data_IF_186346993401
#
_entry.id   IF_186346993401
#
_cell.length_a   1.000
_cell.length_b   1.000
_cell.length_c   1.000
_cell.angle_alpha   90.00
_cell.angle_beta   90.00
_cell.angle_gamma   90.00
#
_symmetry.space_group_name_H-M   'P 1'
#
loop_
_entity.id
_entity.type
_entity.pdbx_description
1 polymer ?
#
# COMPACT_ATOMS: atom_id res chain seq x y z
N UNK A 1 -19.63 26.19 -5.50
CA UNK A 1 -19.84 24.64 -4.96
C UNK A 1 -18.81 24.07 -5.63
N UNK A 2 -17.83 23.50 -4.68
CA UNK A 2 -16.36 23.23 -4.91
C UNK A 2 -16.86 21.49 -5.54
N UNK A 3 -16.15 20.86 -6.33
CA UNK A 3 -16.88 19.94 -7.06
C UNK A 3 -15.99 18.61 -5.93
N UNK A 4 -16.91 17.59 -6.12
CA UNK A 4 -16.21 16.63 -5.43
C UNK A 4 -16.16 15.51 -6.06
N UNK A 5 -14.92 15.43 -6.45
CA UNK A 5 -14.67 13.96 -7.68
C UNK A 5 -14.16 12.42 -6.33
N UNK A 6 -15.27 11.80 -6.79
CA UNK A 6 -14.67 10.74 -5.69
C UNK A 6 -14.30 9.42 -6.60
N UNK A 7 -13.47 8.46 -6.38
CA UNK A 7 -12.34 6.96 -7.23
C UNK A 7 -12.75 6.35 -6.58
N UNK A 8 -13.31 5.04 -6.60
CA UNK A 8 -13.30 4.26 -5.72
C UNK A 8 -12.72 3.08 -6.87
N UNK A 9 -11.55 2.57 -5.87
CA UNK A 9 -10.48 1.08 -6.98
C UNK A 9 -11.24 0.03 -6.15
N UNK A 10 -11.17 -1.32 -6.03
CA UNK A 10 -11.47 -2.75 -5.76
C UNK A 10 -10.40 -3.40 -6.38
N UNK A 11 -9.56 -3.60 -5.46
CA UNK A 11 -8.29 -4.32 -5.29
C UNK A 11 -8.89 -5.97 -5.13
N UNK A 12 -7.88 -7.04 -5.22
CA UNK A 12 -7.81 -8.33 -4.93
C UNK A 12 -6.32 -8.84 -4.49
N UNK A 13 -6.27 -8.73 -3.30
CA UNK A 13 -4.86 -9.81 -2.88
C UNK A 13 -4.79 -10.82 -3.29
N UNK A 14 -3.49 -10.87 -3.99
CA UNK A 14 -2.27 -12.06 -4.89
C UNK A 14 -1.60 -12.56 -4.51
N UNK A 15 -1.27 -11.73 -3.27
CA UNK A 15 -0.19 -12.76 -2.49
C UNK A 15 -0.43 -12.65 -0.68
N UNK A 16 0.01 -13.35 0.03
CA UNK A 16 0.15 -12.77 1.56
C UNK A 16 0.40 -11.46 1.32
N UNK A 17 -0.18 -10.58 2.14
CA UNK A 17 0.36 -9.26 2.25
C UNK A 17 0.07 -8.96 3.85
N UNK A 18 1.44 -8.83 4.11
CA UNK A 18 1.70 -8.58 5.52
C UNK A 18 2.34 -7.22 5.91
N UNK A 19 0.66 -6.41 6.18
CA UNK A 19 0.97 -5.28 6.57
C UNK A 19 -0.28 -5.01 7.75
N UNK A 20 -0.27 -4.48 9.10
CA UNK A 20 -0.57 -4.19 10.23
C UNK A 20 -0.39 -3.17 11.05
N UNK A 21 -0.73 -2.67 11.59
CA UNK A 21 -1.01 -1.53 12.47
C UNK A 21 0.05 -1.44 13.63
N UNK A 22 -0.20 -1.11 14.79
CA UNK A 22 0.78 -1.65 16.16
C UNK A 22 0.51 -3.10 16.43
N UNK A 23 -0.48 -3.76 16.57
CA UNK A 23 -0.58 -5.23 16.27
C UNK A 23 -0.19 -6.42 15.68
N UNK A 24 1.29 -6.51 15.30
CA UNK A 24 1.45 -7.20 14.23
C UNK A 24 1.21 -8.70 13.92
N UNK A 25 0.19 -9.29 15.10
CA UNK A 25 -0.75 -10.43 14.69
C UNK A 25 -2.07 -10.23 14.26
N UNK A 26 -2.68 -8.99 13.86
CA UNK A 26 -3.57 -8.52 13.48
C UNK A 26 -3.37 -7.98 12.01
N UNK A 27 -3.83 -8.45 11.22
CA UNK A 27 -3.34 -7.66 9.46
C UNK A 27 -4.60 -6.70 9.38
N UNK A 28 -4.13 -5.34 8.99
CA UNK A 28 -5.03 -4.24 8.89
C UNK A 28 -4.47 -3.22 8.04
N UNK A 29 -5.66 -3.20 7.05
CA UNK A 29 -5.45 -2.24 6.08
C UNK A 29 -6.27 -0.89 6.33
N UNK A 30 -5.25 0.15 6.25
CA UNK A 30 -5.22 1.63 6.85
C UNK A 30 -4.66 2.45 6.05
N UNK A 31 -5.75 3.63 6.23
CA UNK A 31 -5.79 4.75 5.05
C UNK A 31 -4.30 5.49 5.35
N UNK A 32 -3.76 5.94 6.34
CA UNK A 32 -2.74 6.49 5.97
C UNK A 32 -1.25 5.28 5.47
N UNK A 33 -1.07 4.50 5.76
CA UNK A 33 -0.51 3.37 4.66
C UNK A 33 -0.72 3.57 3.59
N UNK A 34 -2.21 3.20 2.87
CA UNK A 34 -1.96 3.86 1.58
C UNK A 34 -1.69 4.88 0.93
N UNK A 35 -1.73 6.28 2.03
CA UNK A 35 -1.31 7.81 1.80
C UNK A 35 0.06 7.93 1.25
N UNK A 36 0.89 7.03 2.38
CA UNK A 36 2.29 6.85 2.31
C UNK A 36 2.42 6.15 0.79
N UNK A 37 2.29 5.28 0.54
CA UNK A 37 2.63 4.21 -0.74
C UNK A 37 2.16 5.11 -1.87
N UNK A 38 0.87 5.48 -2.01
CA UNK A 38 0.89 6.96 -3.30
C UNK A 38 1.52 7.94 -3.28
N UNK A 39 1.78 8.59 -2.22
CA UNK A 39 2.82 9.94 -1.98
C UNK A 39 4.28 9.49 -2.50
N UNK A 40 4.24 8.17 -2.40
CA UNK A 40 5.70 7.59 -2.63
C UNK A 40 5.62 7.18 -4.44
N UNK A 41 4.12 6.93 -5.01
CA UNK A 41 4.37 7.04 -6.50
C UNK A 41 4.01 8.05 -6.97
N UNK A 42 3.91 8.90 -6.26
CA UNK A 42 3.40 10.87 -6.99
C UNK A 42 5.01 11.28 -7.13
N UNK A 43 5.62 10.78 -6.19
CA UNK A 43 7.17 11.19 -6.30
C UNK A 43 8.00 10.36 -7.49
N UNK A 44 7.51 9.17 -7.91
CA UNK A 44 8.13 8.25 -8.50
C UNK A 44 7.82 8.89 -10.10
N UNK A 45 6.64 9.49 -10.02
CA UNK A 45 5.80 9.36 -11.49
C UNK A 45 6.25 11.15 -11.98
N UNK A 46 6.61 12.12 -10.79
CA UNK A 46 6.16 13.57 -11.20
C UNK A 46 7.27 13.83 -10.88
N UNK A 47 8.58 14.48 -11.80
CA UNK A 47 9.79 15.20 -11.70
C UNK A 47 9.77 16.17 -11.07
N UNK A 48 8.29 17.20 -11.53
CA UNK A 48 8.37 18.39 -10.78
C UNK A 48 8.63 18.12 -9.43
N UNK A 49 8.35 17.61 -8.75
CA UNK A 49 8.58 17.55 -7.01
C UNK A 49 10.09 17.83 -6.49
N UNK A 50 10.96 17.14 -7.60
CA UNK A 50 12.53 17.42 -7.67
C UNK A 50 12.89 18.63 -7.16
N UNK A 51 12.58 19.61 -8.71
CA UNK A 51 12.81 20.91 -8.00
C UNK A 51 11.48 21.93 -7.42
N UNK A 52 10.62 21.25 -7.20
CA UNK A 52 9.26 22.10 -6.13
C UNK A 52 8.60 20.84 -5.54
N UNK A 53 9.09 21.08 -3.89
CA UNK A 53 8.42 20.12 -3.26
C UNK A 53 7.14 20.02 -2.49
N UNK A 54 6.80 21.52 -3.21
CA UNK A 54 5.72 22.10 -2.77
C UNK A 54 4.29 21.41 -4.14
N UNK A 55 4.85 20.79 -4.62
CA UNK A 55 3.89 20.40 -5.65
C UNK A 55 3.57 18.88 -4.51
N UNK A 56 4.46 18.19 -4.43
CA UNK A 56 3.69 16.79 -3.39
C UNK A 56 3.08 17.58 -1.81
N UNK A 57 3.36 18.22 -1.28
CA UNK A 57 2.82 19.08 0.10
C UNK A 57 1.24 19.81 -0.86
N UNK A 58 1.01 20.40 -1.36
CA UNK A 58 -0.09 20.63 -1.84
C UNK A 58 -1.26 19.38 -2.25
N UNK A 59 -0.63 18.55 -2.51
CA UNK A 59 -1.57 17.30 -3.23
C UNK A 59 -2.27 16.41 -1.30
N UNK A 60 -1.06 16.21 -0.55
CA UNK A 60 -0.66 15.19 -0.04
C UNK A 60 -1.25 15.95 1.47
N UNK A 61 -1.19 17.37 1.58
CA UNK A 61 -0.21 17.93 3.25
C UNK A 61 0.90 17.76 3.60
N UNK A 62 1.20 19.40 4.16
CA UNK A 62 2.23 19.27 4.55
C UNK A 62 2.52 19.71 6.19
N UNK A 63 3.63 19.93 6.52
CA UNK A 63 3.89 20.68 8.18
C UNK A 63 4.30 21.97 8.33
N UNK A 64 4.79 22.56 6.93
CA UNK A 64 5.20 24.15 6.84
C UNK A 64 4.24 24.79 6.95
N UNK A 65 5.03 25.81 7.12
CA UNK A 65 3.47 27.47 7.42
C UNK A 65 3.01 27.54 6.34
N UNK A 66 3.42 27.01 4.86
CA UNK A 66 2.67 27.04 3.82
C UNK A 66 2.25 26.40 3.43
N UNK A 67 2.22 25.05 3.74
CA UNK A 67 1.02 23.56 3.64
C UNK A 67 -0.08 23.11 4.32
N UNK A 68 -1.20 23.65 3.67
CA UNK A 68 -1.85 23.11 4.91
C UNK A 68 -2.79 22.02 4.77
N UNK A 69 -3.79 21.56 5.25
CA UNK A 69 -4.47 19.89 5.06
C UNK A 69 -4.32 19.93 3.91
N UNK A 70 -4.23 18.40 3.70
CA UNK A 70 -4.53 17.51 2.23
C UNK A 70 -5.77 18.08 1.25
N UNK A 71 -5.30 18.15 0.25
CA UNK A 71 -6.73 17.95 -0.36
C UNK A 71 -7.25 16.80 -1.03
N UNK A 72 -6.36 15.54 -0.72
CA UNK A 72 -7.05 14.20 -0.86
C UNK A 72 -7.48 13.67 0.52
N UNK A 73 -8.49 13.05 0.95
CA UNK A 73 -9.19 12.35 1.76
C UNK A 73 -9.38 10.91 1.26
N UNK A 74 -8.09 10.03 2.07
CA UNK A 74 -8.48 8.50 1.99
C UNK A 74 -9.27 7.66 2.40
N UNK A 75 -10.10 6.79 2.26
CA UNK A 75 -10.97 5.53 3.19
C UNK A 75 -10.49 4.18 2.29
N UNK A 76 -10.67 3.05 3.36
CA UNK A 76 -10.39 1.79 3.26
C UNK A 76 -11.88 1.15 3.53
N UNK A 77 -12.46 0.77 2.59
CA UNK A 77 -13.53 0.37 2.76
C UNK A 77 -13.18 -1.19 2.83
N UNK A 78 -13.89 -2.00 3.74
CA UNK A 78 -13.70 -3.71 3.51
C UNK A 78 -15.20 -4.54 3.23
N UNK A 79 -14.69 -5.07 2.39
CA UNK A 79 -15.96 -5.97 2.06
C UNK A 79 -16.64 -6.97 2.80
N UNK A 80 -16.07 -7.26 4.47
CA UNK A 80 -16.82 -7.91 5.25
C UNK A 80 -16.29 -8.17 6.71
N UNK A 81 -16.14 -8.77 7.54
CA UNK A 81 -15.42 -8.64 8.75
C UNK A 81 -13.88 -9.15 8.61
N UNK A 82 -13.32 -9.04 9.49
CA UNK A 82 -11.69 -9.06 9.92
C UNK A 82 -11.35 -10.56 8.98
N UNK A 83 -10.38 -9.91 8.22
CA UNK A 83 -9.06 -10.63 7.13
C UNK A 83 -9.24 -11.76 7.15
N UNK A 84 -8.87 -13.17 6.95
CA UNK A 84 -8.16 -14.19 6.73
C UNK A 84 -7.08 -14.25 7.00
N UNK A 85 -6.66 -14.56 8.22
CA UNK A 85 -5.34 -14.42 8.51
C UNK A 85 -4.17 -15.49 7.48
N UNK A 86 -3.01 -15.45 7.42
CA UNK A 86 -2.30 -16.44 6.78
C UNK A 86 -0.47 -16.33 7.76
N UNK A 87 -0.10 -17.29 7.71
CA UNK A 87 1.05 -17.34 8.27
C UNK A 87 2.33 -18.21 7.57
N UNK A 88 3.37 -17.60 8.07
CA UNK A 88 4.43 -18.59 7.36
C UNK A 88 4.66 -19.56 7.80
N UNK A 89 4.53 -20.73 6.83
CA UNK A 89 5.10 -22.09 7.09
C UNK A 89 6.09 -22.71 5.80
N UNK A 90 7.04 -22.51 6.67
CA UNK A 90 8.59 -23.06 5.88
C UNK A 90 8.26 -24.63 5.62
N UNK A 91 7.71 -25.06 6.69
CA UNK A 91 7.45 -26.66 5.84
C UNK A 91 6.74 -27.32 4.88
N UNK A 92 5.65 -26.42 4.59
CA UNK A 92 5.00 -26.02 3.57
C UNK A 92 5.67 -25.84 1.99
N UNK A 93 6.77 -25.00 2.49
CA UNK A 93 7.37 -24.14 1.28
C UNK A 93 8.72 -25.23 0.96
N UNK A 94 9.36 -25.82 1.99
CA UNK A 94 10.52 -26.97 2.28
C UNK A 94 9.83 -28.09 0.89
N UNK A 95 8.70 -28.66 0.22
CA UNK A 95 8.47 -29.59 -0.24
C UNK A 95 8.31 -28.73 -2.43
N UNK A 96 9.27 -27.92 -2.08
CA UNK A 96 9.51 -26.76 -3.23
C UNK A 96 11.01 -27.31 -3.56
N UNK A 97 11.92 -27.47 -2.56
CA UNK A 97 13.42 -27.68 -2.99
C UNK A 97 13.49 -28.68 -3.76
N UNK A 98 14.89 -28.46 -4.87
CA UNK A 98 15.26 -29.67 -5.55
C UNK A 98 16.71 -29.95 -5.01
N UNK A 99 16.45 -30.85 -4.67
CA UNK A 99 17.57 -31.84 -4.29
C UNK A 99 18.14 -31.89 -2.63
N UNK A 100 19.41 -32.15 -1.72
CA UNK A 100 19.55 -31.78 -0.64
C UNK A 100 20.58 -31.27 -0.33
N UNK A 101 20.60 -30.61 0.89
CA UNK A 101 21.58 -29.52 1.46
C UNK A 101 21.19 -27.72 1.55
N UNK A 102 22.28 -27.09 1.93
CA UNK A 102 22.05 -25.74 1.66
C UNK A 102 21.72 -24.73 1.08
N UNK A 103 21.97 -25.40 -0.17
CA UNK A 103 22.01 -24.78 -1.78
C UNK A 103 20.93 -25.17 -2.33
N UNK A 104 19.96 -26.11 -1.76
CA UNK A 104 18.79 -26.29 -2.60
C UNK A 104 17.07 -25.92 -2.10
N UNK A 105 17.73 -24.66 -1.38
CA UNK A 105 16.26 -23.94 -0.76
C UNK A 105 15.92 -23.28 -2.05
N UNK A 106 14.28 -23.26 -2.47
CA UNK A 106 13.53 -22.80 -3.35
C UNK A 106 13.71 -21.16 -3.09
N UNK A 107 13.12 -20.30 -4.06
CA UNK A 107 13.27 -18.52 -4.00
C UNK A 107 12.05 -18.16 -2.65
N UNK A 108 11.35 -19.17 -2.77
CA UNK A 108 9.85 -18.62 -1.50
C UNK A 108 10.95 -18.63 -0.53
N UNK A 109 10.93 -19.98 -0.27
CA UNK A 109 11.89 -20.18 0.97
C UNK A 109 12.75 -19.52 1.46
N UNK A 110 14.11 -18.35 0.16
CA UNK A 110 14.48 -17.60 0.78
C UNK A 110 14.14 -15.95 1.07
N UNK A 111 13.11 -16.08 0.33
CA UNK A 111 12.63 -14.53 0.37
C UNK A 111 11.79 -14.69 1.88
N UNK A 112 11.07 -15.15 2.24
CA UNK A 112 10.19 -15.62 3.41
C UNK A 112 10.92 -15.88 4.50
N UNK A 113 12.46 -16.76 4.70
CA UNK A 113 13.32 -16.54 5.65
C UNK A 113 13.01 -15.26 6.94
N UNK A 114 13.02 -14.15 6.23
CA UNK A 114 12.61 -13.32 7.74
C UNK A 114 11.27 -13.59 8.22
N UNK A 115 10.14 -14.24 7.77
CA UNK A 115 9.11 -14.63 8.81
C UNK A 115 9.37 -15.24 9.28
N UNK A 116 10.49 -16.38 9.67
CA UNK A 116 11.03 -17.50 10.47
C UNK A 116 11.48 -16.96 11.61
N UNK A 117 12.08 -15.95 11.44
CA UNK A 117 12.96 -15.42 12.61
C UNK A 117 12.21 -14.75 13.72
N UNK A 118 12.95 -14.89 15.45
CA UNK A 118 12.58 -14.35 16.50
C UNK A 118 11.67 -13.19 16.41
N UNK A 119 10.63 -13.06 16.71
CA UNK A 119 9.88 -11.29 16.59
C UNK A 119 8.99 -11.56 15.35
N UNK A 120 9.42 -12.19 14.38
CA UNK A 120 8.59 -12.57 13.19
C UNK A 120 7.41 -13.40 13.05
N UNK A 121 7.69 -14.59 14.03
CA UNK A 121 6.74 -15.49 13.84
C UNK A 121 5.73 -15.67 13.81
N UNK A 122 5.12 -14.71 14.80
CA UNK A 122 3.40 -14.68 15.38
C UNK A 122 2.86 -13.81 14.28
N UNK A 123 3.84 -13.05 13.27
CA UNK A 123 3.03 -11.93 12.62
C UNK A 123 2.27 -12.53 10.94
N UNK A 124 1.03 -12.22 11.09
CA UNK A 124 0.08 -12.77 10.19
C UNK A 124 -0.26 -11.69 9.28
N UNK A 125 -0.08 -11.99 8.05
CA UNK A 125 -0.75 -11.53 6.89
C UNK A 125 -2.23 -11.92 5.74
N UNK A 126 -2.40 -10.62 5.49
CA UNK A 126 -3.84 -10.75 4.85
C UNK A 126 -4.19 -12.18 3.99
N UNK A 127 -4.53 -13.00 3.82
CA UNK A 127 -5.06 -14.02 2.99
C UNK A 127 -5.11 -13.72 1.35
N UNK A 128 -4.48 -14.62 0.72
CA UNK A 128 -4.53 -14.35 -0.94
C UNK A 128 -6.44 -14.48 -1.32
N UNK A 129 -6.85 -13.87 -1.89
CA UNK A 129 -8.40 -13.60 -2.59
C UNK A 129 -9.01 -12.91 -1.79
N UNK A 130 -8.94 -12.28 -0.79
CA UNK A 130 -9.30 -11.08 0.47
C UNK A 130 -9.43 -10.12 -1.10
N UNK A 131 -10.50 -9.00 -0.78
CA UNK A 131 -11.00 -7.80 -1.13
C UNK A 131 -10.85 -6.90 -0.59
N UNK A 132 -10.45 -5.77 -1.40
CA UNK A 132 -10.81 -4.01 -0.21
C UNK A 132 -11.15 -3.18 -1.39
N UNK A 133 -11.46 -2.27 -1.09
CA UNK A 133 -11.77 -1.02 -2.27
C UNK A 133 -11.20 0.35 -1.31
N UNK A 134 -10.50 0.97 -1.72
CA UNK A 134 -10.22 2.50 -1.13
C UNK A 134 -11.04 3.33 -2.29
N UNK A 135 -11.65 4.51 -1.40
CA UNK A 135 -12.05 5.65 -1.86
C UNK A 135 -11.18 6.78 -1.51
N UNK A 136 -11.10 7.27 -2.62
CA UNK A 136 -9.90 8.91 -3.07
C UNK A 136 -10.86 9.99 -3.03
N UNK A 137 -11.38 11.10 -2.08
CA UNK A 137 -12.42 11.53 -2.60
C UNK A 137 -11.09 13.11 -2.68
N UNK A 138 -11.25 13.70 -3.86
CA UNK A 138 -10.68 15.39 -4.02
C UNK A 138 -11.70 16.63 -3.49
N UNK A 139 -11.31 16.70 -2.42
CA UNK A 139 -12.07 17.80 -1.82
C UNK A 139 -12.31 19.61 -1.51
N UNK A 140 -11.48 19.69 -2.71
CA UNK A 140 -11.05 21.04 -2.90
C UNK A 140 -10.40 21.07 -4.23
N UNK A 141 -10.95 20.31 -5.10
CA UNK A 141 -10.88 20.24 -6.71
C UNK A 141 -10.45 21.39 -7.44
N UNK A 142 -10.93 22.29 -7.20
CA UNK A 142 -10.75 23.78 -7.75
C UNK A 142 -9.67 24.52 -7.27
N UNK A 143 -9.07 23.89 -6.41
CA UNK A 143 -7.30 24.03 -5.97
C UNK A 143 -6.44 23.53 -6.64
N UNK A 144 -6.71 22.86 -7.21
CA UNK A 144 -5.85 22.19 -8.37
C UNK A 144 -5.32 21.79 -9.33
N UNK A 145 -4.51 22.55 -9.71
CA UNK A 145 -4.47 22.27 -11.15
C UNK A 145 -4.79 20.81 -11.97
N UNK A 146 -4.84 20.68 -13.45
CA UNK A 146 -5.20 19.68 -14.25
C UNK A 146 -3.92 18.42 -14.30
N UNK A 147 -2.65 19.36 -14.34
CA UNK A 147 -1.31 17.96 -13.90
C UNK A 147 -1.54 17.94 -12.65
N UNK A 148 -1.97 18.77 -11.37
CA UNK A 148 -2.19 17.83 -9.98
C UNK A 148 -2.79 16.60 -9.95
N UNK A 149 -4.42 16.83 -10.21
CA UNK A 149 -5.22 15.53 -10.14
C UNK A 149 -4.54 14.59 -11.46
N UNK A 150 -4.20 14.95 -12.68
CA UNK A 150 -3.60 13.90 -13.49
C UNK A 150 -2.59 13.04 -12.53
N UNK A 151 -1.46 13.82 -11.41
CA UNK A 151 -0.91 13.17 -10.76
C UNK A 151 -1.00 12.46 -9.86
N UNK A 152 -2.32 12.49 -9.23
CA UNK A 152 -3.27 11.77 -8.21
C UNK A 152 -3.49 10.40 -8.83
N UNK A 153 -4.34 10.45 -10.28
CA UNK A 153 -4.58 9.50 -10.76
C UNK A 153 -3.16 8.64 -11.17
N UNK A 154 -1.97 9.12 -11.43
CA UNK A 154 -0.98 8.70 -12.16
C UNK A 154 -0.90 7.66 -10.83
N UNK A 155 -0.61 8.24 -9.69
CA UNK A 155 -0.16 7.69 -8.59
C UNK A 155 -1.33 6.18 -8.09
N UNK A 156 -2.32 6.24 -8.22
CA UNK A 156 -2.97 5.70 -8.24
C UNK A 156 -3.26 4.18 -9.31
N UNK A 157 -2.44 4.68 -10.69
CA UNK A 157 -2.49 3.65 -11.49
C UNK A 157 -1.10 2.96 -11.43
N UNK A 158 0.26 3.29 -10.72
CA UNK A 158 1.46 3.30 -11.30
C UNK A 158 1.04 1.88 -9.79
N UNK A 159 0.66 2.48 -8.54
CA UNK A 159 0.52 1.65 -7.60
C UNK A 159 -0.59 0.72 -7.60
N UNK A 160 -1.75 0.46 -8.77
CA UNK A 160 -2.27 -0.68 -9.12
C UNK A 160 -1.31 -1.86 -9.87
N UNK A 161 -0.52 -1.39 -11.28
CA UNK A 161 -0.27 -2.06 -11.99
C UNK A 161 0.91 -2.70 -11.44
N UNK A 162 1.95 -1.78 -10.99
CA UNK A 162 3.47 -1.93 -10.61
C UNK A 162 4.03 -2.01 -9.01
N UNK A 163 2.87 -1.80 -7.90
CA UNK A 163 3.36 -1.60 -7.08
C UNK A 163 3.06 -2.58 -6.00
N UNK A 164 3.28 -2.63 -4.96
CA UNK A 164 2.46 -3.88 -3.62
C UNK A 164 2.34 -3.41 -2.22
N UNK A 165 1.56 -3.57 -1.49
CA UNK A 165 1.61 -3.24 0.13
C UNK A 165 2.50 -4.36 0.61
N UNK A 166 2.66 -3.60 1.98
CA UNK A 166 2.90 -4.55 2.96
C UNK A 166 4.72 -5.17 3.03
N UNK A 167 4.97 -6.11 3.73
CA UNK A 167 6.54 -6.73 3.59
C UNK A 167 6.19 -8.02 3.71
#
# INVERSE_FOLDING_TARGET
>A
MSGLTRIIIEYRINTPTYIAGADQKEPELRAPSFKGILRWWHRASDARIVDKPSVENKIWGGTDKQSGQSHVFLSVVKGSSSFKKWQWDRSRLARFNQGRGRFTKNGLAYLGYPFGLRGNRDRCAITPGQRFSLGFTIVRENELAFEDQFSIVASLWCFSVLGSCGT
#
